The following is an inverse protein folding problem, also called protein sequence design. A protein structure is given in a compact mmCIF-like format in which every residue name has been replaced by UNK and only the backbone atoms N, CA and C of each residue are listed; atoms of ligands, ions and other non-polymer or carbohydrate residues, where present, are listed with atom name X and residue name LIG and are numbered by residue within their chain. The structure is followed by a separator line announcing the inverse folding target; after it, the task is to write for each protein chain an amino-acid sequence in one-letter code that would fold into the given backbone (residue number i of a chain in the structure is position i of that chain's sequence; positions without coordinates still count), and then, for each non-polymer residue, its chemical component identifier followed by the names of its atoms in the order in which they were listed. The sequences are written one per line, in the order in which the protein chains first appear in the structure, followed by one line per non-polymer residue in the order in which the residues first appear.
data_IF_504603664235
#
_entry.id   IF_504603664235
#
_cell.length_a   1.000
_cell.length_b   1.000
_cell.length_c   1.000
_cell.angle_alpha   90.00
_cell.angle_beta   90.00
_cell.angle_gamma   90.00
#
_symmetry.space_group_name_H-M   'P 1'
#
loop_
_entity.id
_entity.type
_entity.pdbx_description
1 polymer ?
#
# COMPACT_ATOMS: atom_id res chain seq x y z
N UNK A 1 -15.98 16.55 20.90
CA UNK A 1 -16.60 17.43 19.94
C UNK A 1 -15.81 17.58 19.02
N UNK A 2 -15.99 17.12 17.29
CA UNK A 2 -15.30 17.27 15.79
C UNK A 2 -15.90 18.84 15.18
N UNK A 3 -15.40 19.43 14.62
CA UNK A 3 -15.79 20.71 14.39
C UNK A 3 -15.34 19.89 12.57
N UNK A 4 -16.04 20.12 11.68
CA UNK A 4 -16.40 19.59 10.47
C UNK A 4 -16.43 20.62 10.01
N UNK A 5 -15.71 21.12 8.95
CA UNK A 5 -15.70 22.51 7.68
C UNK A 5 -16.82 22.27 6.83
N UNK A 6 -17.39 21.29 6.55
CA UNK A 6 -17.97 20.55 5.14
C UNK A 6 -19.24 19.81 5.79
N UNK A 7 -19.87 19.85 5.20
CA UNK A 7 -21.64 19.78 5.36
C UNK A 7 -21.34 18.07 5.70
N UNK A 8 -20.36 17.19 5.43
CA UNK A 8 -20.32 15.83 5.44
C UNK A 8 -19.09 15.25 6.68
N UNK A 9 -19.09 14.32 7.35
CA UNK A 9 -17.83 14.02 7.58
C UNK A 9 -17.02 12.85 6.62
N UNK A 10 -15.67 12.50 6.42
CA UNK A 10 -14.38 11.64 6.41
C UNK A 10 -14.03 12.32 4.60
N UNK A 11 -13.81 13.39 4.27
CA UNK A 11 -13.18 14.41 3.77
C UNK A 11 -13.03 13.63 2.49
N UNK A 12 -11.98 13.16 2.13
CA UNK A 12 -11.62 12.31 0.86
C UNK A 12 -12.17 11.06 0.50
N UNK A 13 -12.45 10.02 1.67
CA UNK A 13 -13.64 9.27 1.93
C UNK A 13 -14.68 9.41 1.74
N UNK A 14 -15.14 10.59 1.88
CA UNK A 14 -16.61 10.73 1.91
C UNK A 14 -17.32 10.06 0.49
N UNK A 15 -19.13 9.32 0.69
CA UNK A 15 -19.62 9.12 -0.42
C UNK A 15 -20.78 9.80 -0.14
N UNK A 16 -20.39 11.10 -1.02
CA UNK A 16 -21.88 12.13 -1.19
C UNK A 16 -22.45 12.12 -2.64
N UNK A 17 -23.97 12.67 -2.55
CA UNK A 17 -24.76 13.04 -3.33
C UNK A 17 -24.61 14.55 -4.21
N UNK A 18 -23.60 14.39 -5.42
CA UNK A 18 -23.69 15.81 -6.11
C UNK A 18 -24.93 16.20 -6.85
N UNK A 19 -25.71 15.32 -6.88
CA UNK A 19 -26.99 15.94 -7.70
C UNK A 19 -27.93 14.93 -7.11
N UNK A 20 -29.27 15.09 -7.45
CA UNK A 20 -30.42 14.62 -7.17
C UNK A 20 -30.75 13.29 -7.63
N UNK A 21 -30.01 11.46 -6.75
CA UNK A 21 -29.95 10.45 -7.50
C UNK A 21 -28.54 10.34 -7.73
N UNK A 22 -27.53 11.05 -7.87
CA UNK A 22 -26.13 10.34 -7.85
C UNK A 22 -25.43 10.72 -7.03
N UNK A 23 -24.98 9.41 -6.12
CA UNK A 23 -24.07 9.34 -5.12
C UNK A 23 -22.97 9.17 -6.02
N UNK A 24 -21.95 9.88 -5.20
CA UNK A 24 -19.91 10.08 -5.44
C UNK A 24 -19.65 9.03 -4.45
N UNK A 25 -18.34 8.61 -4.73
CA UNK A 25 -17.67 8.34 -3.81
C UNK A 25 -16.21 9.64 -4.28
N UNK A 26 -15.88 10.35 -3.02
CA UNK A 26 -15.21 11.75 -3.97
C UNK A 26 -13.59 11.30 -4.27
N UNK A 27 -13.03 10.55 -3.45
CA UNK A 27 -11.63 9.81 -4.17
C UNK A 27 -11.47 8.22 -3.26
N UNK A 28 -11.09 8.17 -1.99
CA UNK A 28 -11.06 7.31 -0.98
C UNK A 28 -12.11 6.25 -1.06
N UNK A 29 -12.20 5.13 -1.92
CA UNK A 29 -13.22 4.02 -2.43
C UNK A 29 -12.81 2.45 -2.09
N UNK A 30 -11.92 2.44 -2.13
CA UNK A 30 -11.74 0.93 -1.76
C UNK A 30 -11.00 0.76 -0.35
N UNK A 31 -11.22 0.01 0.66
CA UNK A 31 -11.02 -0.33 2.01
C UNK A 31 -8.77 -0.84 2.00
N UNK A 32 -8.05 -0.34 2.14
CA UNK A 32 -6.70 -0.85 2.97
C UNK A 32 -6.49 -1.29 3.55
N UNK A 33 -5.43 -2.58 3.82
CA UNK A 33 -5.15 -3.00 5.34
C UNK A 33 -5.10 -2.33 6.28
N UNK A 34 -5.84 -2.70 7.33
CA UNK A 34 -6.10 -1.95 8.37
C UNK A 34 -5.78 -2.64 9.89
N UNK A 35 -5.56 -2.55 10.88
CA UNK A 35 -5.84 -3.41 12.25
C UNK A 35 -6.78 -3.69 12.89
N UNK A 36 -6.69 -5.40 12.96
CA UNK A 36 -7.65 -6.23 13.39
C UNK A 36 -8.84 -5.32 14.45
N UNK A 37 -7.76 -4.10 15.63
CA UNK A 37 -8.86 -4.00 16.08
C UNK A 37 -9.71 -3.00 15.88
N UNK A 38 -8.94 -1.62 14.79
CA UNK A 38 -9.78 -0.97 14.05
C UNK A 38 -11.36 -1.94 13.01
N UNK A 39 -10.81 -2.57 12.52
CA UNK A 39 -11.91 -3.38 11.63
C UNK A 39 -12.69 -3.82 12.82
N UNK A 40 -12.39 -4.67 14.20
CA UNK A 40 -13.76 -5.38 14.82
C UNK A 40 -14.60 -4.19 15.69
N UNK A 41 -14.09 -2.83 16.03
CA UNK A 41 -14.66 -1.74 16.49
C UNK A 41 -15.39 -1.29 16.00
N UNK A 42 -15.21 -1.06 14.44
CA UNK A 42 -16.22 -0.41 13.39
C UNK A 42 -17.33 -1.34 12.71
N UNK A 43 -16.65 -2.68 12.83
CA UNK A 43 -17.37 -3.94 12.24
C UNK A 43 -17.23 -3.98 10.57
N UNK A 44 -15.83 -3.58 10.02
CA UNK A 44 -15.61 -3.14 8.84
C UNK A 44 -16.01 -4.72 8.11
N UNK A 45 -15.50 -5.50 8.47
CA UNK A 45 -15.89 -7.14 7.89
C UNK A 45 -17.40 -7.58 7.91
N UNK A 46 -18.31 -7.02 8.32
CA UNK A 46 -19.55 -6.85 8.36
C UNK A 46 -20.33 -6.20 6.89
N UNK A 47 -19.41 -5.35 6.62
CA UNK A 47 -20.29 -4.34 5.37
C UNK A 47 -20.37 -5.34 4.45
N UNK A 48 -20.99 -4.86 3.82
CA UNK A 48 -21.58 -5.79 1.71
C UNK A 48 -20.55 -5.32 1.56
N UNK A 49 -19.51 -5.67 0.59
CA UNK A 49 -18.28 -5.87 -0.51
C UNK A 49 -18.85 -6.11 -1.74
N UNK A 50 -18.07 -5.57 -2.90
CA UNK A 50 -18.20 -6.14 -4.23
C UNK A 50 -16.69 -7.06 -4.68
N UNK A 51 -17.11 -7.92 -5.23
CA UNK A 51 -16.17 -9.41 -5.52
C UNK A 51 -15.35 -8.26 -6.21
N UNK A 52 -14.39 -7.96 -6.17
CA UNK A 52 -12.91 -7.59 -7.08
C UNK A 52 -12.04 -9.02 -7.83
N UNK A 53 -11.87 -8.83 -9.38
CA UNK A 53 -10.77 -9.62 -9.64
C UNK A 53 -9.81 -9.01 -10.40
N UNK A 54 -9.60 -7.50 -10.04
CA UNK A 54 -8.73 -6.46 -10.36
C UNK A 54 -8.88 -5.56 -9.58
N UNK A 55 -7.59 -5.55 -8.60
CA UNK A 55 -7.98 -4.17 -7.92
C UNK A 55 -6.84 -3.57 -8.05
N UNK A 56 -5.94 -3.05 -9.24
CA UNK A 56 -5.56 -1.94 -9.57
C UNK A 56 -5.07 -2.54 -11.28
N UNK A 57 -4.56 -1.27 -11.94
CA UNK A 57 -4.01 -1.70 -13.16
C UNK A 57 -3.02 -0.70 -13.03
N UNK A 58 -1.59 -0.70 -13.36
CA UNK A 58 -0.77 0.64 -13.84
C UNK A 58 -0.05 0.51 -15.52
N UNK A 59 0.33 1.79 -15.54
CA UNK A 59 0.48 1.49 -17.18
C UNK A 59 1.25 2.82 -17.13
N UNK A 60 2.66 2.31 -17.96
CA UNK A 60 3.39 3.62 -17.94
C UNK A 60 2.91 4.40 -19.33
N UNK A 61 3.38 3.68 -20.15
CA UNK A 61 2.53 4.58 -21.85
C UNK A 61 1.87 4.06 -22.51
N UNK A 62 1.91 4.62 -23.36
CA UNK A 62 1.13 3.63 -25.29
C UNK A 62 1.56 3.07 -25.08
N UNK A 63 1.45 1.58 -25.78
CA UNK A 63 2.28 0.00 -26.08
C UNK A 63 2.88 -0.40 -24.96
N UNK A 64 3.01 0.44 -23.86
CA UNK A 64 3.72 -0.90 -22.99
C UNK A 64 2.73 -2.19 -22.31
N UNK A 65 3.14 -2.94 -21.75
CA UNK A 65 2.44 -4.25 -20.94
C UNK A 65 2.30 -3.50 -19.74
N UNK A 66 0.62 -3.80 -19.43
CA UNK A 66 0.22 -3.14 -18.25
C UNK A 66 0.80 -3.97 -16.68
N UNK A 67 1.08 -3.65 -15.73
CA UNK A 67 1.09 -3.97 -14.14
C UNK A 67 -0.55 -4.36 -14.17
N UNK A 68 -0.59 -5.16 -14.06
CA UNK A 68 -2.50 -5.85 -13.26
C UNK A 68 -1.96 -6.48 -11.83
N UNK A 69 -2.85 -5.97 -11.26
CA UNK A 69 -2.52 -6.27 -9.57
C UNK A 69 -4.09 -7.26 -9.51
N UNK A 70 -3.97 -8.53 -9.37
CA UNK A 70 -5.42 -9.38 -9.30
C UNK A 70 -5.16 -9.89 -7.78
N UNK A 71 -6.57 -9.66 -7.11
CA UNK A 71 -6.76 -9.98 -5.80
C UNK A 71 -6.47 -11.67 -5.28
N UNK A 72 -6.17 -12.15 -6.79
CA UNK A 72 -5.69 -13.92 -6.62
C UNK A 72 -4.22 -13.38 -6.78
N UNK A 73 -3.22 -14.13 -5.74
CA UNK A 73 -2.32 -13.63 -5.76
C UNK A 73 -1.31 -14.94 -6.16
N UNK A 74 -2.18 -16.17 -6.73
CA UNK A 74 -1.47 -16.64 -7.70
C UNK A 74 -1.26 -16.73 -9.20
N UNK A 75 -2.75 -15.90 -9.82
CA UNK A 75 -2.85 -15.04 -10.74
C UNK A 75 -2.06 -13.83 -11.09
N UNK A 76 -1.96 -12.94 -10.14
CA UNK A 76 -0.70 -12.05 -9.59
C UNK A 76 0.37 -11.67 -10.18
N UNK A 77 1.20 -13.50 -9.37
CA UNK A 77 2.63 -13.82 -9.72
C UNK A 77 2.61 -14.51 -10.98
N UNK A 78 1.83 -15.01 -11.59
CA UNK A 78 1.52 -15.72 -13.14
C UNK A 78 1.51 -14.45 -14.07
N UNK A 79 0.93 -13.72 -13.98
CA UNK A 79 1.01 -12.44 -14.79
C UNK A 79 2.43 -11.99 -14.63
N UNK A 80 2.61 -11.72 -13.73
CA UNK A 80 3.97 -10.98 -13.30
C UNK A 80 5.06 -11.96 -14.22
N UNK A 81 5.02 -13.18 -13.87
CA UNK A 81 6.16 -13.93 -14.84
C UNK A 81 6.38 -13.89 -16.15
N UNK A 82 4.64 -13.94 -16.72
CA UNK A 82 4.80 -13.80 -18.19
C UNK A 82 4.57 -12.93 -18.75
N UNK A 83 4.64 -11.70 -18.50
CA UNK A 83 4.36 -10.49 -19.22
C UNK A 83 5.64 -9.61 -18.61
N UNK A 84 6.15 -9.70 -17.07
CA UNK A 84 7.12 -8.69 -16.86
C UNK A 84 8.41 -9.40 -16.42
N UNK A 85 8.56 -10.98 -16.81
CA UNK A 85 9.24 -12.18 -16.86
C UNK A 85 9.96 -12.58 -15.08
N UNK A 86 10.81 -13.62 -14.92
CA UNK A 86 11.03 -14.08 -13.91
C UNK A 86 11.84 -13.44 -12.86
N UNK A 87 13.04 -12.33 -13.07
CA UNK A 87 13.25 -11.24 -12.74
C UNK A 87 12.46 -10.30 -11.97
N UNK A 88 11.17 -9.87 -12.63
CA UNK A 88 10.23 -9.32 -11.92
C UNK A 88 9.68 -9.77 -10.70
N UNK A 89 9.12 -11.15 -10.71
CA UNK A 89 8.91 -11.83 -9.64
C UNK A 89 9.93 -11.80 -8.71
N UNK A 90 11.36 -12.13 -9.10
CA UNK A 90 12.13 -12.07 -8.00
C UNK A 90 12.21 -10.58 -7.14
N UNK A 91 12.19 -9.94 -7.77
CA UNK A 91 11.98 -8.44 -7.62
C UNK A 91 10.82 -7.80 -6.46
N UNK A 92 9.99 -8.62 -6.74
CA UNK A 92 8.71 -8.18 -6.14
C UNK A 92 8.53 -9.03 -4.41
N UNK A 93 9.22 -10.48 -5.15
CA UNK A 93 9.65 -11.03 -3.87
C UNK A 93 10.79 -10.24 -2.95
N UNK A 94 11.43 -9.62 -3.42
CA UNK A 94 12.13 -9.11 -2.30
C UNK A 94 12.10 -8.02 -1.61
N UNK A 95 11.04 -7.11 -2.36
CA UNK A 95 10.36 -5.84 -2.04
C UNK A 95 9.03 -6.20 -0.86
N UNK A 96 8.72 -7.74 -0.80
CA UNK A 96 7.63 -8.12 -0.41
C UNK A 96 8.60 -8.41 1.24
N UNK A 97 9.84 -9.31 1.29
CA UNK A 97 10.80 -9.55 2.24
C UNK A 97 11.09 -8.45 2.75
N UNK A 98 11.61 -7.18 1.87
CA UNK A 98 12.13 -6.19 2.80
C UNK A 98 11.26 -5.31 3.73
N UNK A 99 9.66 -5.58 3.13
CA UNK A 99 8.87 -4.45 3.88
C UNK A 99 8.50 -5.46 5.54
N UNK A 100 8.69 -6.60 5.88
CA UNK A 100 8.32 -6.94 6.76
C UNK A 100 8.28 -6.55 8.09
N UNK A 101 10.20 -6.65 8.42
CA UNK A 101 10.86 -5.45 9.25
C UNK A 101 9.90 -4.24 9.53
N UNK A 102 9.97 -3.24 8.23
CA UNK A 102 10.06 -2.14 8.20
C UNK A 102 8.39 -1.93 8.46
N UNK A 103 7.00 -2.86 8.24
CA UNK A 103 5.97 -2.85 8.91
C UNK A 103 5.93 -3.05 10.58
N UNK A 104 6.57 -4.28 10.95
CA UNK A 104 6.48 -4.11 12.21
C UNK A 104 7.04 -2.63 12.93
N UNK A 105 8.10 -2.61 12.62
CA UNK A 105 8.81 -1.21 13.18
C UNK A 105 7.66 -0.31 13.05
N UNK A 106 7.13 -0.35 12.05
CA UNK A 106 6.12 1.13 12.21
C UNK A 106 4.99 0.84 12.96
N UNK A 107 5.30 -0.38 13.45
CA UNK A 107 3.18 -0.61 14.22
C UNK A 107 2.32 -0.55 13.31
N UNK A 108 2.50 -0.55 12.02
CA UNK A 108 1.48 -0.46 11.12
C UNK A 108 -0.13 -0.83 11.31
N UNK A 109 -0.20 -1.96 12.27
CA UNK A 109 -1.30 -2.53 12.20
C UNK A 109 -1.72 -2.46 13.81
N UNK A 110 -0.80 -1.86 14.66
CA UNK A 110 -1.04 -1.45 16.19
C UNK A 110 -1.72 -0.26 16.78
N UNK A 111 -3.20 -0.25 16.36
CA UNK A 111 -4.00 1.03 16.55
C UNK A 111 -4.14 1.19 18.41
N UNK A 112 -4.27 2.27 18.58
CA UNK A 112 -4.52 2.88 19.66
C UNK A 112 -3.20 2.86 20.95
N UNK A 113 -1.89 2.48 20.31
CA UNK A 113 -0.40 2.45 20.70
C UNK A 113 0.37 4.10 19.97
N UNK A 114 1.50 4.50 20.96
CA UNK A 114 2.21 5.45 20.36
C UNK A 114 3.00 5.22 19.53
N UNK A 115 3.44 6.00 18.46
CA UNK A 115 4.69 5.39 17.59
C UNK A 115 5.91 4.42 18.31
N UNK A 116 6.45 3.73 17.85
CA UNK A 116 7.38 3.50 18.46
C UNK A 116 9.02 4.64 18.54
N UNK A 117 9.83 4.30 19.31
CA UNK A 117 11.09 5.04 19.39
C UNK A 117 12.13 4.05 18.44
N UNK A 118 13.15 4.46 17.86
CA UNK A 118 13.82 4.36 17.16
C UNK A 118 15.04 2.95 17.74
N UNK A 119 15.12 2.68 18.91
CA UNK A 119 15.16 1.66 19.97
C UNK A 119 14.16 0.65 19.49
N UNK A 120 12.83 0.75 19.86
CA UNK A 120 11.90 0.01 19.72
C UNK A 120 12.28 -0.69 18.17
N UNK A 121 11.99 0.32 17.45
CA UNK A 121 11.79 -0.44 16.12
C UNK A 121 12.90 -1.34 15.67
N UNK A 122 14.65 -1.05 16.02
CA UNK A 122 15.47 -1.76 15.66
C UNK A 122 15.55 -3.03 16.63
N UNK A 123 14.81 -2.99 17.53
CA UNK A 123 14.82 -4.19 18.17
C UNK A 123 13.77 -5.01 17.74
N UNK A 124 12.48 -4.52 16.49
CA UNK A 124 12.06 -5.43 15.75
C UNK A 124 12.84 -6.32 14.58
N UNK A 125 14.13 -6.35 14.97
CA UNK A 125 14.62 -6.75 13.42
C UNK A 125 15.22 -8.15 14.61
N UNK A 126 15.34 -9.22 13.51
CA UNK A 126 15.81 -10.42 14.30
C UNK A 126 17.24 -10.98 13.79
N UNK A 127 17.99 -10.28 12.43
CA UNK A 127 18.93 -10.54 11.71
C UNK A 127 19.75 -9.31 11.26
N UNK A 128 20.52 -8.90 10.27
CA UNK A 128 20.99 -7.76 9.79
C UNK A 128 20.07 -7.82 8.61
N UNK A 129 19.65 -8.20 8.00
CA UNK A 129 19.21 -8.07 6.40
C UNK A 129 17.51 -7.49 7.07
N UNK A 130 17.29 -7.21 8.23
CA UNK A 130 15.95 -7.06 8.75
C UNK A 130 16.17 -5.56 9.59
N UNK A 131 17.40 -5.73 10.19
CA UNK A 131 18.06 -4.23 10.71
C UNK A 131 18.12 -3.80 9.60
N UNK A 132 18.91 -3.81 8.69
CA UNK A 132 19.60 -2.53 7.40
C UNK A 132 17.78 -2.15 6.59
N UNK A 133 16.90 -3.30 6.36
CA UNK A 133 15.40 -2.76 5.64
C UNK A 133 15.13 -1.81 6.72
N UNK A 134 14.80 -1.83 7.91
CA UNK A 134 14.60 -1.15 9.02
C UNK A 134 15.58 0.91 9.27
N UNK A 135 16.50 0.51 8.38
CA UNK A 135 17.53 1.46 8.41
C UNK A 135 17.31 2.24 7.02
N UNK A 136 16.97 1.42 5.92
CA UNK A 136 16.54 2.08 4.93
C UNK A 136 14.79 2.91 4.56
N UNK A 137 14.15 1.85 5.48
CA UNK A 137 12.97 2.59 5.79
C UNK A 137 12.99 4.21 6.44
N UNK A 138 14.15 4.12 7.47
CA UNK A 138 14.13 5.45 8.20
C UNK A 138 14.83 6.69 7.52
N UNK A 139 15.93 6.64 6.63
CA UNK A 139 16.58 6.87 6.09
C UNK A 139 17.27 7.06 4.74
N UNK A 140 16.06 5.86 3.95
CA UNK A 140 16.23 5.40 2.52
C UNK A 140 15.59 6.28 1.61
N UNK A 141 15.65 6.23 0.33
CA UNK A 141 14.59 6.95 -0.19
C UNK A 141 13.87 5.44 -1.06
N UNK A 142 12.78 5.47 -1.25
CA UNK A 142 11.87 4.65 -2.13
C UNK A 142 12.74 4.53 -3.47
N UNK A 143 13.66 5.20 -4.15
CA UNK A 143 14.43 4.84 -5.14
C UNK A 143 15.66 3.68 -5.03
N UNK A 144 16.35 4.06 -4.12
CA UNK A 144 17.41 3.16 -3.35
C UNK A 144 16.70 2.12 -3.13
N UNK A 145 15.55 1.49 -2.41
CA UNK A 145 14.89 0.16 -2.15
C UNK A 145 15.00 -0.14 -3.52
N UNK A 146 14.32 0.58 -4.87
CA UNK A 146 13.66 0.28 -5.55
C UNK A 146 15.13 -0.40 -6.99
N UNK A 147 15.91 0.49 -6.62
CA UNK A 147 17.40 0.31 -7.34
C UNK A 147 17.92 -1.01 -6.83
N UNK A 148 17.64 -1.69 -5.61
CA UNK A 148 18.00 -2.76 -5.54
C UNK A 148 17.53 -4.16 -5.88
N UNK A 149 16.51 -4.12 -6.00
CA UNK A 149 15.46 -5.18 -6.13
C UNK A 149 14.70 -5.20 -7.60
N UNK A 150 14.69 -4.01 -8.10
CA UNK A 150 14.26 -4.19 -10.01
C UNK A 150 15.41 -2.66 -10.36
N UNK A 151 16.68 -3.47 -10.40
CA UNK A 151 17.77 -2.71 -11.04
C UNK A 151 17.58 -2.33 -12.70
N UNK A 152 16.98 -2.99 -13.60
CA UNK A 152 16.33 -2.35 -14.87
C UNK A 152 15.54 -1.76 -14.91
N UNK A 153 15.63 -0.26 -14.66
CA UNK A 153 14.82 0.80 -14.44
C UNK A 153 14.24 0.62 -15.90
N UNK A 154 14.13 0.23 -17.23
CA UNK A 154 13.38 0.47 -17.90
C UNK A 154 12.33 -0.64 -18.46
N UNK A 155 12.56 -2.01 -18.04
CA UNK A 155 12.51 -3.08 -18.19
C UNK A 155 11.18 -3.05 -16.85
N UNK A 156 11.58 -2.79 -16.05
CA UNK A 156 10.58 -2.45 -14.56
C UNK A 156 9.63 -1.15 -14.81
N UNK A 157 9.67 -0.37 -15.40
CA UNK A 157 9.46 0.74 -15.27
C UNK A 157 8.17 1.15 -14.56
N UNK A 158 7.44 -0.10 -15.12
CA UNK A 158 5.58 0.11 -14.84
C UNK A 158 5.38 -0.69 -13.22
N UNK A 159 6.04 -1.80 -13.19
CA UNK A 159 6.02 -1.78 -11.47
C UNK A 159 7.21 -0.90 -10.70
N UNK A 160 8.27 -0.27 -10.88
CA UNK A 160 8.54 0.96 -10.35
C UNK A 160 7.85 1.93 -10.09
N UNK A 161 7.07 2.41 -11.48
CA UNK A 161 5.94 3.62 -11.37
C UNK A 161 5.13 3.13 -9.94
N UNK A 162 4.65 2.04 -10.12
CA UNK A 162 2.89 1.51 -9.64
C UNK A 162 4.11 1.44 -7.91
N UNK A 163 5.13 1.34 -7.53
CA UNK A 163 5.85 1.23 -6.06
C UNK A 163 5.97 2.81 -5.57
N UNK A 164 5.82 3.88 -6.70
CA UNK A 164 6.21 5.24 -6.39
C UNK A 164 5.01 5.75 -6.33
N UNK A 165 4.38 5.54 -6.68
CA UNK A 165 2.87 5.96 -6.51
C UNK A 165 2.51 6.26 -4.66
N UNK A 166 3.49 5.09 -4.02
CA UNK A 166 2.63 5.09 -2.48
C UNK A 166 3.33 6.22 -2.09
N UNK A 167 5.06 6.95 -2.42
CA UNK A 167 5.68 8.06 -1.81
C UNK A 167 5.04 9.15 -2.16
N UNK A 168 4.37 9.62 -2.95
CA UNK A 168 4.19 11.04 -4.07
C UNK A 168 3.00 11.64 -2.97
N UNK A 169 1.87 9.68 -2.52
CA UNK A 169 0.88 9.64 -1.66
C UNK A 169 0.93 10.80 -0.66
N UNK A 170 2.04 10.66 0.45
CA UNK A 170 2.02 10.40 1.68
C UNK A 170 3.01 11.56 1.81
N UNK A 171 4.06 12.23 1.18
CA UNK A 171 4.96 13.37 1.60
C UNK A 171 4.44 14.73 0.61
N UNK A 172 5.27 15.11 1.51
CA UNK A 172 5.42 16.62 0.19
C UNK A 172 6.65 16.73 -1.05
N UNK A 173 7.17 15.36 -0.92
CA UNK A 173 8.49 15.26 -1.81
C UNK A 173 8.24 14.10 -2.61
N UNK A 174 9.19 13.90 -3.11
CA UNK A 174 9.37 13.06 -4.67
C UNK A 174 10.02 11.63 -3.98
N UNK A 175 9.73 10.54 -4.47
CA UNK A 175 10.09 8.84 -4.31
C UNK A 175 12.12 9.33 -4.16
N UNK A 176 12.82 9.94 -4.87
CA UNK A 176 14.00 10.26 -4.65
C UNK A 176 14.60 11.03 -2.66
N UNK A 177 13.53 11.25 -2.47
CA UNK A 177 13.63 12.23 -1.08
C UNK A 177 14.17 11.10 0.13
N UNK A 178 15.03 10.99 0.90
CA UNK A 178 15.73 10.46 2.37
C UNK A 178 14.30 10.40 2.69
N UNK A 179 13.97 9.27 3.41
CA UNK A 179 12.84 8.93 4.21
C UNK A 179 11.64 7.95 3.50
N UNK A 180 11.71 8.72 2.59
CA UNK A 180 10.44 8.10 1.72
C UNK A 180 10.40 6.57 1.60
N UNK A 181 11.20 6.42 2.14
CA UNK A 181 11.14 4.34 1.54
C UNK A 181 10.02 4.25 2.98
N UNK A 182 10.05 5.04 3.76
CA UNK A 182 9.03 5.07 5.13
C UNK A 182 7.32 4.27 4.71
N UNK A 183 7.28 5.45 3.14
CA UNK A 183 6.01 5.45 2.33
C UNK A 183 5.35 3.61 1.75
N UNK A 184 6.87 3.63 1.38
CA UNK A 184 6.50 2.13 0.46
C UNK A 184 6.57 1.14 1.55
N UNK A 185 7.22 1.12 2.47
CA UNK A 185 7.09 0.10 3.59
C UNK A 185 5.50 0.03 4.02
N UNK A 186 4.98 1.45 4.15
CA UNK A 186 3.67 1.60 4.74
C UNK A 186 2.42 0.79 4.13
N UNK A 187 3.04 1.30 2.53
CA UNK A 187 1.54 0.60 1.74
C UNK A 187 2.31 -0.98 1.25
N UNK A 188 3.22 -1.51 1.41
CA UNK A 188 3.29 -3.16 1.27
C UNK A 188 3.17 -4.22 2.61
N UNK A 189 2.68 -3.42 3.91
CA UNK A 189 2.56 -3.91 5.03
C UNK A 189 1.28 -4.53 4.52
N UNK A 190 1.30 -6.30 5.20
CA UNK A 190 0.25 -7.19 5.42
C UNK A 190 0.35 -7.04 6.81
N UNK A 191 -1.11 -7.46 7.15
CA UNK A 191 -1.40 -7.79 8.33
C UNK A 191 -1.38 -9.56 8.35
N UNK A 192 -0.85 -9.90 9.77
CA UNK A 192 -0.09 -11.41 9.71
C UNK A 192 -1.99 -12.45 9.10
N UNK A 193 -1.56 -13.39 8.34
CA UNK A 193 -2.80 -13.89 8.19
C UNK A 193 -3.83 -13.68 7.03
N UNK A 194 -3.63 -12.56 6.40
CA UNK A 194 -4.49 -11.98 5.81
C UNK A 194 -3.79 -11.67 3.79
N UNK A 195 -3.71 -12.36 2.79
CA UNK A 195 -3.53 -11.85 1.54
C UNK A 195 -4.56 -10.91 1.20
N UNK A 196 -5.77 -10.44 1.47
CA UNK A 196 -6.73 -9.98 0.84
C UNK A 196 -6.60 -8.19 1.51
N UNK A 197 -6.20 -7.20 -0.02
CA UNK A 197 -5.14 -6.26 0.22
C UNK A 197 -6.07 -5.43 0.10
N UNK A 198 -7.08 -4.87 -0.67
CA UNK A 198 -8.29 -3.96 -0.78
C UNK A 198 -9.82 -4.47 -1.06
N UNK A 199 -10.57 -4.13 -0.39
CA UNK A 199 -11.79 -4.36 -0.05
C UNK A 199 -13.18 -3.23 -0.95
N UNK A 200 -13.57 -3.56 -1.80
CA UNK A 200 -14.64 -2.76 -1.96
C UNK A 200 -15.68 -2.69 -1.54
N UNK A 201 -16.48 -1.82 -0.75
CA UNK A 201 -17.59 -1.41 -0.15
C UNK A 201 -18.87 -1.08 -1.26
N UNK A 202 -19.70 -2.29 -1.17
CA UNK A 202 -21.26 -1.53 -2.02
C UNK A 202 -21.40 0.35 -1.36
N UNK A 203 -21.56 1.08 -2.26
CA UNK A 203 -22.10 2.20 -2.00
C UNK A 203 -21.08 2.87 -1.14
N UNK A 204 -19.79 2.96 -1.13
CA UNK A 204 -18.17 3.53 -0.94
C UNK A 204 -18.69 3.26 0.64
N UNK A 205 -17.02 3.77 0.99
CA UNK A 205 -16.91 4.19 2.34
C UNK A 205 -17.21 4.91 3.13
N UNK A 206 -17.39 5.88 2.98
CA UNK A 206 -18.23 6.88 3.75
C UNK A 206 -19.57 7.19 4.04
N UNK A 207 -20.45 5.63 3.92
CA UNK A 207 -21.82 5.68 4.26
C UNK A 207 -22.08 5.40 5.75
#
# INVERSE_FOLDING_TARGET
MCLEAKRYAGGMAATVELFDGYRFEIAGSVQFPTSAAVVSELGLDTLPTVDLDVMSVALRGIGDDPLVQYTDPVKMFAHLNEVHGADAVTGMAGLLAWSQAPTRALGRFEAGTLPKTFDEMYACATNEFERSSIDDMLFGSVTDVLDRYLPDREKHAALRGSMTVLAVNTIYRGPATPGSAAALAFGLGIPDGDFVQMKKLCGGIGR
#
